data_IF_832672873772
#
_entry.id   IF_832672873772
#
_cell.length_a   1.000
_cell.length_b   1.000
_cell.length_c   1.000
_cell.angle_alpha   90.00
_cell.angle_beta   90.00
_cell.angle_gamma   90.00
#
_symmetry.space_group_name_H-M   'P 1'
#
loop_
_entity.id
_entity.type
_entity.pdbx_description
1 polymer ?
#
# COMPACT_ATOMS: atom_id res chain seq x y z
N UNK A 1 -2.87 -15.11 -12.04
CA UNK A 1 -2.43 -14.60 -11.73
C UNK A 1 -3.37 -13.75 -10.71
N UNK A 2 -3.45 -12.67 -10.35
CA UNK A 2 -4.43 -11.81 -9.99
C UNK A 2 -4.09 -10.23 -10.42
N UNK A 3 -5.21 -9.63 -10.65
CA UNK A 3 -5.29 -8.12 -11.22
C UNK A 3 -5.22 -7.02 -10.41
N UNK A 4 -4.17 -6.03 -9.93
CA UNK A 4 -4.44 -5.18 -9.34
C UNK A 4 -5.81 -4.19 -10.35
N UNK A 5 -5.93 -3.75 -9.07
CA UNK A 5 -7.41 -2.59 -9.53
C UNK A 5 -7.92 -1.28 -9.52
N UNK A 6 -6.81 -0.96 -8.42
CA UNK A 6 -6.56 0.30 -7.74
C UNK A 6 -7.53 0.63 -6.82
N UNK A 7 -6.95 1.46 -5.88
CA UNK A 7 -7.50 2.00 -4.04
C UNK A 7 -9.09 2.22 -4.34
N UNK A 8 -9.06 3.30 -5.30
CA UNK A 8 -10.84 3.09 -5.47
C UNK A 8 -11.69 2.18 -5.70
N UNK A 9 -11.36 0.89 -5.62
CA UNK A 9 -12.07 -0.30 -5.75
C UNK A 9 -12.44 -0.83 -3.93
N UNK A 10 -11.46 -0.31 -3.29
CA UNK A 10 -11.26 -0.49 -2.04
C UNK A 10 -12.18 0.43 -1.37
N UNK A 11 -12.59 1.59 -1.60
CA UNK A 11 -13.01 2.47 -1.11
C UNK A 11 -14.61 2.40 -0.54
N UNK A 12 -15.10 1.71 -0.94
CA UNK A 12 -16.70 1.34 -1.40
C UNK A 12 -16.91 0.34 0.40
N UNK A 13 -16.03 -0.42 0.52
CA UNK A 13 -16.06 -1.16 1.88
C UNK A 13 -15.01 -0.48 2.94
N UNK A 14 -13.91 0.12 2.65
CA UNK A 14 -13.02 0.15 3.50
C UNK A 14 -12.60 1.67 3.51
N UNK A 15 -14.24 2.65 3.86
CA UNK A 15 -13.94 3.92 3.87
C UNK A 15 -12.75 4.32 4.98
N UNK A 16 -13.13 3.90 6.19
CA UNK A 16 -12.22 4.49 7.03
C UNK A 16 -10.71 4.57 6.49
N UNK A 17 -10.43 3.22 6.19
CA UNK A 17 -8.81 3.46 6.14
C UNK A 17 -8.45 4.17 4.34
N UNK A 18 -9.41 3.98 3.78
CA UNK A 18 -9.39 4.99 2.16
C UNK A 18 -9.10 6.13 2.71
N UNK A 19 -10.30 6.89 3.71
CA UNK A 19 -10.34 8.65 3.96
C UNK A 19 -8.89 8.99 4.05
N UNK A 20 -8.23 7.82 5.69
CA UNK A 20 -7.09 8.55 5.98
C UNK A 20 -5.95 8.49 5.57
N UNK A 21 -5.53 7.04 4.52
CA UNK A 21 -4.73 6.72 3.60
C UNK A 21 -4.42 7.73 2.95
N UNK A 22 -5.81 8.52 2.32
CA UNK A 22 -5.60 9.27 1.50
C UNK A 22 -5.16 10.48 1.70
N UNK A 23 -4.57 10.80 3.09
CA UNK A 23 -4.10 12.17 3.71
C UNK A 23 -2.67 11.82 4.11
N UNK A 24 -1.75 10.52 3.71
CA UNK A 24 -0.70 10.40 3.93
C UNK A 24 0.31 10.70 3.11
N UNK A 25 1.51 10.82 3.31
CA UNK A 25 2.38 10.67 1.98
C UNK A 25 2.61 9.83 1.49
N UNK A 26 2.14 8.37 2.47
CA UNK A 26 2.26 7.12 1.00
C UNK A 26 1.41 7.42 -0.35
N UNK A 27 0.00 8.12 0.19
CA UNK A 27 -0.73 8.54 -1.21
C UNK A 27 -0.44 9.38 -1.90
N UNK A 28 0.76 10.41 -1.47
CA UNK A 28 1.22 11.08 -2.68
C UNK A 28 2.43 11.00 -3.23
N UNK A 29 3.23 9.52 -2.69
CA UNK A 29 4.58 9.27 -3.00
C UNK A 29 4.86 9.11 -4.44
N UNK A 30 4.23 9.37 -5.72
CA UNK A 30 4.52 9.45 -6.80
C UNK A 30 4.79 10.88 -7.00
N UNK A 31 3.88 11.62 -6.25
CA UNK A 31 3.91 12.88 -6.52
C UNK A 31 5.38 14.05 -5.86
N UNK A 32 5.51 13.20 -5.09
CA UNK A 32 6.62 13.85 -4.66
C UNK A 32 7.83 13.36 -5.32
N UNK A 33 8.06 11.84 -5.52
CA UNK A 33 9.37 11.51 -6.44
C UNK A 33 9.13 12.49 -8.65
N UNK A 34 7.81 12.79 -8.82
CA UNK A 34 8.01 13.93 -9.58
C UNK A 34 8.66 14.89 -9.61
N UNK A 35 8.31 15.73 -8.36
CA UNK A 35 8.83 17.08 -8.20
C UNK A 35 10.24 16.63 -7.57
N UNK A 36 11.02 15.90 -7.70
CA UNK A 36 12.18 15.53 -7.31
C UNK A 36 13.11 15.93 -8.43
N UNK A 37 14.29 17.05 -8.22
CA UNK A 37 15.08 17.00 -9.39
C UNK A 37 16.71 16.52 -8.78
N UNK A 38 17.10 16.10 -7.41
CA UNK A 38 18.12 15.54 -7.42
C UNK A 38 17.75 14.16 -6.49
N UNK A 39 18.09 13.23 -6.47
CA UNK A 39 17.82 12.84 -7.51
C UNK A 39 16.86 13.48 -8.81
N UNK A 40 16.53 13.34 -9.97
CA UNK A 40 15.54 13.43 -11.39
C UNK A 40 14.82 12.28 -11.04
N UNK A 41 13.41 12.81 -11.33
CA UNK A 41 12.36 11.52 -11.38
C UNK A 41 12.90 10.60 -12.71
N UNK A 42 12.42 9.36 -12.54
CA UNK A 42 12.69 7.94 -13.42
C UNK A 42 11.56 7.02 -13.74
N UNK A 43 11.52 6.55 -14.34
CA UNK A 43 10.72 5.10 -14.28
C UNK A 43 11.26 4.19 -13.24
N UNK A 44 12.65 4.34 -12.44
CA UNK A 44 13.03 3.15 -11.49
C UNK A 44 12.03 3.85 -10.33
N UNK A 45 11.66 4.85 -10.27
CA UNK A 45 11.49 5.66 -8.97
C UNK A 45 10.21 4.92 -8.79
N UNK A 46 9.16 4.33 -9.85
CA UNK A 46 7.81 3.63 -10.02
C UNK A 46 7.82 2.53 -8.45
N UNK A 47 9.02 1.74 -8.88
CA UNK A 47 8.98 0.67 -7.85
C UNK A 47 8.39 0.95 -6.23
N UNK A 48 9.14 2.05 -5.79
CA UNK A 48 8.78 2.19 -4.50
C UNK A 48 7.93 3.92 -4.24
N UNK A 49 6.91 4.51 -5.22
CA UNK A 49 6.66 5.89 -5.45
C UNK A 49 5.37 5.22 -6.15
N UNK A 50 5.32 4.33 -6.66
CA UNK A 50 3.60 3.90 -6.96
C UNK A 50 3.39 2.23 -7.14
N UNK A 51 2.06 1.85 -7.27
CA UNK A 51 2.08 0.77 -6.50
C UNK A 51 1.93 -0.14 -8.23
N UNK A 52 2.54 -1.70 -7.97
CA UNK A 52 3.22 -2.42 -8.87
C UNK A 52 3.97 -1.86 -10.15
N UNK A 53 4.48 -0.50 -9.64
CA UNK A 53 5.51 0.30 -10.53
C UNK A 53 5.19 0.58 -11.78
N UNK A 54 3.47 1.14 -11.48
CA UNK A 54 3.00 1.55 -12.46
C UNK A 54 2.19 3.19 -12.70
N UNK A 55 2.39 4.09 -13.10
CA UNK A 55 1.76 5.41 -12.88
C UNK A 55 0.35 5.16 -13.10
N UNK A 56 -0.55 4.01 -13.32
CA UNK A 56 -1.57 4.16 -13.06
C UNK A 56 -2.17 4.35 -11.99
N UNK A 57 -1.37 3.53 -11.07
CA UNK A 57 -1.62 3.14 -9.72
C UNK A 57 -0.83 3.84 -8.88
N UNK A 58 -0.82 5.33 -8.84
CA UNK A 58 0.25 6.51 -8.61
C UNK A 58 -0.06 6.29 -6.91
N UNK A 59 1.28 6.36 -6.31
CA UNK A 59 1.21 6.57 -5.14
C UNK A 59 1.45 4.78 -4.70
N UNK A 60 1.87 4.94 -2.86
CA UNK A 60 1.88 3.81 -2.61
C UNK A 60 0.27 3.35 -2.32
N UNK A 61 0.18 2.74 -2.76
CA UNK A 61 -1.98 2.42 -2.53
C UNK A 61 -2.01 1.13 -1.74
N UNK A 62 -3.60 0.66 -1.45
CA UNK A 62 -3.87 -0.29 -0.66
C UNK A 62 -3.37 -1.87 -0.99
N UNK A 63 -3.27 -1.96 -2.30
CA UNK A 63 -2.37 -3.21 -3.05
C UNK A 63 -0.77 -3.10 -3.00
N UNK A 64 -0.04 -2.08 -2.54
CA UNK A 64 1.01 -1.84 -2.39
C UNK A 64 1.66 -2.94 -1.27
N UNK A 65 0.73 -2.79 -0.22
CA UNK A 65 0.59 -3.72 0.73
C UNK A 65 0.15 -4.61 1.17
N UNK A 66 -0.98 -5.01 0.53
CA UNK A 66 -2.65 -6.03 0.48
C UNK A 66 -2.12 -6.66 -0.44
N UNK A 67 -1.05 -6.27 -1.82
CA UNK A 67 -1.47 -7.24 -2.96
C UNK A 67 -2.48 -7.06 -3.76
N UNK A 68 -2.47 -7.41 -5.28
CA UNK A 68 -3.36 -7.54 -6.22
C UNK A 68 -4.76 -7.77 -5.83
N UNK A 69 -5.96 -6.95 -6.02
CA UNK A 69 -7.07 -7.01 -5.23
C UNK A 69 -8.14 -7.81 -6.26
N UNK A 70 -7.91 -7.99 -7.76
CA UNK A 70 -8.69 -8.18 -8.50
C UNK A 70 -9.66 -8.88 -8.18
N UNK A 71 -9.37 -10.47 -7.50
CA UNK A 71 -10.38 -11.58 -7.24
C UNK A 71 -10.91 -11.50 -5.64
N UNK A 72 -9.96 -10.76 -4.64
CA UNK A 72 -10.02 -11.10 -3.49
C UNK A 72 -10.85 -9.58 -3.02
N UNK A 73 -10.97 -9.00 -3.62
CA UNK A 73 -12.06 -7.91 -3.53
C UNK A 73 -13.51 -7.90 -3.12
N UNK A 74 -13.74 -9.42 -3.96
CA UNK A 74 -15.29 -9.57 -4.20
C UNK A 74 -15.80 -10.42 -2.54
N UNK A 75 -16.57 -9.57 -2.05
CA UNK A 75 -17.54 -9.71 -0.67
C UNK A 75 -17.54 -10.84 -0.66
N UNK A 76 -18.15 -11.85 -1.10
CA UNK A 76 -17.76 -13.55 -0.68
C UNK A 76 -16.48 -14.29 -0.67
N UNK A 77 -15.65 -13.97 -1.35
CA UNK A 77 -14.24 -13.99 -1.09
C UNK A 77 -13.57 -12.98 -0.43
N UNK A 78 -13.98 -11.60 0.33
CA UNK A 78 -13.51 -11.00 1.14
C UNK A 78 -14.11 -11.22 2.51
N UNK A 79 -14.96 -12.12 2.75
CA UNK A 79 -15.75 -12.52 4.14
C UNK A 79 -14.57 -13.56 4.97
N UNK A 80 -14.52 -14.07 4.41
CA UNK A 80 -12.89 -14.83 4.72
C UNK A 80 -11.91 -15.14 4.46
N UNK A 81 -10.96 -14.71 5.70
CA UNK A 81 -9.75 -14.20 5.54
C UNK A 81 -8.91 -15.35 4.48
N UNK A 82 -8.61 -16.57 4.75
CA UNK A 82 -8.16 -17.56 4.59
C UNK A 82 -8.40 -17.51 2.58
N UNK A 83 -10.12 -17.40 2.56
CA UNK A 83 -10.13 -17.60 1.37
C UNK A 83 -9.47 -16.35 0.39
N UNK A 84 -9.46 -15.22 1.46
CA UNK A 84 -9.04 -13.92 0.55
C UNK A 84 -7.19 -14.04 0.16
N UNK A 85 -7.00 -14.49 1.19
CA UNK A 85 -5.30 -14.89 1.49
C UNK A 85 -4.98 -15.95 -0.05
N UNK A 86 -6.22 -16.87 -0.48
CA UNK A 86 -6.19 -17.93 -1.40
C UNK A 86 -6.26 -17.06 -2.70
N UNK A 87 -6.90 -16.01 -2.36
CA UNK A 87 -6.89 -15.01 -3.69
C UNK A 87 -6.00 -14.34 -3.98
N UNK A 88 -4.88 -13.82 -3.42
CA UNK A 88 -3.83 -12.88 -3.66
C UNK A 88 -3.95 -11.70 -2.61
N UNK A 89 -4.65 -12.08 -1.14
CA UNK A 89 -4.83 -11.18 -0.01
C UNK A 89 -3.13 -11.42 0.25
N UNK A 90 -2.69 -10.11 0.54
CA UNK A 90 -1.44 -10.68 1.66
C UNK A 90 -1.40 -9.70 3.29
N UNK A 91 -0.95 -10.54 3.93
CA UNK A 91 -1.35 -9.48 5.54
C UNK A 91 0.00 -8.91 5.37
N UNK A 92 0.52 -7.35 5.73
CA UNK A 92 1.67 -7.39 5.90
C UNK A 92 2.42 -7.65 6.71
N UNK A 93 3.48 -7.53 6.60
CA UNK A 93 4.59 -7.77 7.53
C UNK A 93 6.01 -6.96 7.31
N UNK A 94 6.73 -7.00 7.98
CA UNK A 94 8.13 -6.83 8.15
C UNK A 94 8.53 -6.58 6.67
N UNK A 95 8.52 -7.28 6.07
CA UNK A 95 8.98 -8.20 4.96
C UNK A 95 8.72 -6.86 3.78
N UNK A 96 7.20 -6.63 4.43
CA UNK A 96 6.64 -5.66 3.37
C UNK A 96 6.82 -3.98 3.26
N UNK A 97 7.43 -3.84 4.46
CA UNK A 97 8.30 -2.51 4.44
C UNK A 97 9.55 -2.47 4.08
N UNK A 98 10.32 -3.53 3.98
CA UNK A 98 11.37 -3.68 3.30
C UNK A 98 11.51 -3.52 1.98
N UNK A 99 10.28 -3.81 0.92
CA UNK A 99 10.87 -3.82 0.05
C UNK A 99 11.33 -2.19 -0.76
N UNK A 100 10.64 -1.08 0.11
CA UNK A 100 10.64 0.26 -0.50
C UNK A 100 11.81 0.86 0.88
N UNK A 101 11.17 0.23 1.71
CA UNK A 101 12.23 0.83 3.04
C UNK A 101 13.54 0.17 3.51
N UNK A 102 14.68 0.67 2.78
CA UNK A 102 16.01 0.14 2.74
C UNK A 102 17.36 1.12 3.41
N UNK A 103 18.25 0.15 3.83
CA UNK A 103 19.22 1.28 3.85
C UNK A 103 20.13 1.28 2.81
N UNK A 104 19.98 2.45 1.59
CA UNK A 104 20.23 2.55 0.42
C UNK A 104 21.02 3.94 0.14
N UNK A 105 20.85 4.67 1.09
CA UNK A 105 21.11 5.75 0.97
C UNK A 105 20.14 6.89 0.17
N UNK A 106 18.95 6.48 -0.08
CA UNK A 106 18.06 7.15 -0.49
C UNK A 106 16.89 7.04 0.52
N UNK A 107 16.37 5.81 0.79
CA UNK A 107 15.48 5.52 1.35
C UNK A 107 16.42 4.96 2.97
N UNK A 108 14.97 4.92 3.66
CA UNK A 108 15.67 4.36 5.07
C UNK A 108 14.66 3.13 5.88
N UNK A 109 15.63 2.43 7.03
CA UNK A 109 14.70 0.78 7.08
C UNK A 109 13.75 1.77 8.14
N UNK A 110 12.71 1.09 8.22
CA UNK A 110 11.26 1.06 9.18
C UNK A 110 10.89 -0.15 9.90
N UNK A 111 10.64 -0.09 11.37
CA UNK A 111 10.00 -0.94 11.91
C UNK A 111 8.65 -1.15 11.76
N UNK A 112 8.32 -2.26 11.48
CA UNK A 112 6.69 -2.46 11.26
C UNK A 112 5.93 -2.71 12.98
N UNK A 113 6.38 -2.94 13.63
CA UNK A 113 5.75 -3.42 14.64
C UNK A 113 5.75 -1.73 15.22
N UNK A 114 6.78 -0.69 15.05
CA UNK A 114 6.26 0.17 15.32
C UNK A 114 5.36 1.52 14.54
N UNK A 115 5.12 1.31 13.46
CA UNK A 115 4.34 1.17 12.51
C UNK A 115 2.86 0.97 11.85
N UNK A 116 2.61 0.16 12.47
CA UNK A 116 1.36 -0.87 12.06
C UNK A 116 0.13 -0.23 12.44
N UNK A 117 0.21 0.42 13.43
CA UNK A 117 -1.08 1.26 14.14
C UNK A 117 -0.65 3.03 14.35
N UNK A 118 -0.09 3.46 13.16
CA UNK A 118 0.86 5.15 13.12
C UNK A 118 -0.33 4.98 11.36
N UNK A 119 -1.21 6.07 12.17
CA UNK A 119 -2.24 6.33 11.42
C UNK A 119 -2.03 7.62 10.30
N UNK A 120 -1.18 8.12 10.76
CA UNK A 120 -0.62 9.00 9.97
C UNK A 120 0.65 8.57 8.40
N UNK A 121 0.59 7.45 8.99
CA UNK A 121 1.95 6.92 7.24
C UNK A 121 1.06 5.95 7.27
N UNK A 122 0.35 4.78 7.49
CA UNK A 122 -0.40 3.94 7.00
C UNK A 122 -2.12 4.19 6.79
N UNK A 123 -2.74 3.97 7.70
CA UNK A 123 -4.39 4.60 7.55
C UNK A 123 -4.75 3.86 8.83
N UNK A 124 -5.82 4.33 9.54
CA UNK A 124 -6.81 4.17 10.30
C UNK A 124 -7.62 3.43 10.22
N UNK A 125 -7.39 2.52 11.56
CA UNK A 125 -8.24 0.95 11.46
C UNK A 125 -9.80 0.71 11.88
N UNK A 126 -10.33 0.15 11.26
CA UNK A 126 -11.74 -0.15 12.03
C UNK A 126 -11.59 -0.63 13.22
N UNK A 127 -11.01 -1.76 13.00
CA UNK A 127 -10.42 -2.56 13.97
C UNK A 127 -8.80 -3.47 14.25
N UNK A 128 -8.87 -2.14 15.03
CA UNK A 128 -7.17 -2.35 15.52
C UNK A 128 -6.29 -3.70 15.25
N UNK A 129 -5.48 -4.09 14.64
CA UNK A 129 -4.50 -5.13 15.03
C UNK A 129 -4.42 -5.16 16.87
N UNK A 130 -4.90 -7.09 16.83
CA UNK A 130 -3.94 -7.28 18.36
C UNK A 130 -6.03 -7.11 19.25
N UNK A 131 -7.23 -6.53 18.41
CA UNK A 131 -8.56 -6.49 19.12
C UNK A 131 -9.06 -7.30 18.77
#
# INVERSE_FOLDING_TARGET
DHAYVGAAKCKMCHKVQYSSWEATTHAKALEDAKASTDPAFSADCLQCHATNASEEFAGVQCEACHGPGGDYKKMSIMKDRETAMANGLIIPTQATCDGCHKDDGHSKPVVYADNVNNKAAIHEFKNPPGE
#
